data_IF_167277640739
#
_entry.id   IF_167277640739
#
_cell.length_a   1.000
_cell.length_b   1.000
_cell.length_c   1.000
_cell.angle_alpha   90.00
_cell.angle_beta   90.00
_cell.angle_gamma   90.00
#
_symmetry.space_group_name_H-M   'P 1'
#
loop_
_entity.id
_entity.type
_entity.pdbx_description
1 polymer ?
#
# COMPACT_ATOMS: atom_id res chain seq x y z
N UNK A 1 4.03 -7.49 -6.42
CA UNK A 1 4.23 -6.45 -7.33
C UNK A 1 4.57 -6.41 -8.79
N UNK A 2 3.85 -5.97 -9.55
CA UNK A 2 5.33 -5.52 -10.96
C UNK A 2 5.67 -4.45 -10.90
N UNK A 3 6.79 -4.99 -10.78
CA UNK A 3 7.97 -3.22 -10.64
C UNK A 3 9.04 -3.42 -12.15
N UNK A 4 9.01 -4.30 -13.13
CA UNK A 4 9.56 -3.92 -14.12
C UNK A 4 9.98 -2.68 -14.96
N UNK A 5 9.29 -2.07 -14.73
CA UNK A 5 9.64 -0.55 -14.95
C UNK A 5 10.16 0.37 -14.06
N UNK A 6 10.48 0.02 -12.85
CA UNK A 6 11.57 0.07 -11.74
C UNK A 6 13.03 -0.40 -12.01
N UNK A 7 13.06 -1.84 -12.55
CA UNK A 7 13.92 -2.69 -12.46
C UNK A 7 14.10 -3.37 -13.91
N UNK A 8 14.77 -2.83 -15.20
CA UNK A 8 14.42 -3.32 -16.03
C UNK A 8 14.85 -4.34 -15.87
N UNK A 9 16.29 -4.71 -15.75
CA UNK A 9 17.02 -5.93 -15.67
C UNK A 9 16.39 -6.68 -14.47
N UNK A 10 15.79 -7.11 -13.81
CA UNK A 10 15.23 -7.90 -12.99
C UNK A 10 15.52 -7.28 -11.19
N UNK A 11 14.88 -7.87 -10.65
CA UNK A 11 15.57 -8.08 -8.83
C UNK A 11 15.19 -9.27 -8.54
N UNK A 12 16.27 -9.58 -7.54
CA UNK A 12 15.51 -10.88 -6.52
C UNK A 12 14.45 -10.72 -5.67
N UNK A 13 13.89 -11.89 -5.94
CA UNK A 13 12.30 -11.69 -5.42
C UNK A 13 12.27 -11.49 -4.19
N UNK A 14 13.61 -11.89 -3.17
CA UNK A 14 13.05 -12.26 -1.72
C UNK A 14 14.19 -10.96 -1.19
N UNK A 15 14.97 -10.38 -2.23
CA UNK A 15 16.13 -9.49 -1.84
C UNK A 15 16.34 -8.35 -2.70
N UNK A 16 15.62 -7.68 -2.73
CA UNK A 16 14.86 -6.39 -3.41
C UNK A 16 16.12 -5.44 -4.19
N UNK A 17 17.05 -5.85 -2.97
CA UNK A 17 18.49 -5.04 -2.95
C UNK A 17 19.23 -5.62 -4.21
N UNK A 18 18.74 -6.65 -4.44
CA UNK A 18 20.12 -7.86 -5.55
C UNK A 18 19.43 -7.73 -6.73
N UNK A 19 20.30 -8.44 -7.68
CA UNK A 19 19.99 -8.76 -9.00
C UNK A 19 19.20 -9.88 -9.41
N UNK A 20 18.82 -10.67 -10.21
CA UNK A 20 18.06 -11.59 -10.21
C UNK A 20 18.88 -12.70 -9.77
N UNK A 21 20.17 -12.93 -10.07
CA UNK A 21 21.02 -13.99 -10.16
C UNK A 21 22.03 -13.86 -8.97
N UNK A 22 21.39 -13.44 -7.98
CA UNK A 22 21.88 -12.58 -6.87
C UNK A 22 23.55 -12.33 -6.63
N UNK A 23 23.97 -12.22 -8.12
CA UNK A 23 25.67 -12.19 -7.77
C UNK A 23 26.00 -10.87 -7.89
N UNK A 24 25.25 -9.47 -7.42
CA UNK A 24 25.35 -8.16 -6.88
C UNK A 24 24.21 -7.67 -6.86
N UNK A 25 24.18 -6.15 -6.51
CA UNK A 25 23.05 -5.36 -6.31
C UNK A 25 22.37 -5.23 -7.84
N UNK A 26 20.98 -4.90 -7.29
CA UNK A 26 19.88 -4.38 -8.44
C UNK A 26 19.93 -3.07 -9.09
N UNK A 27 19.96 -2.73 -10.34
CA UNK A 27 20.18 -1.93 -10.92
C UNK A 27 18.75 -0.99 -10.80
N UNK A 28 18.43 -0.68 -9.89
CA UNK A 28 16.75 0.56 -9.44
C UNK A 28 17.63 1.50 -10.55
N UNK A 29 16.51 1.83 -11.60
CA UNK A 29 16.59 2.89 -13.18
C UNK A 29 15.87 3.68 -12.82
N UNK A 30 14.63 3.65 -12.49
CA UNK A 30 13.44 4.53 -11.45
C UNK A 30 13.06 4.58 -10.44
N UNK A 31 12.36 5.63 -9.63
CA UNK A 31 11.91 5.38 -8.61
C UNK A 31 10.25 5.10 -8.70
N UNK A 32 9.48 4.89 -7.92
CA UNK A 32 8.05 4.33 -7.57
C UNK A 32 7.23 5.78 -8.17
N UNK A 33 7.94 7.08 -7.96
CA UNK A 33 7.04 8.63 -8.31
C UNK A 33 6.93 8.47 -9.75
N UNK A 34 8.40 7.72 -10.33
CA UNK A 34 8.84 8.11 -11.86
C UNK A 34 7.93 7.29 -12.92
N UNK A 35 7.70 5.51 -12.13
CA UNK A 35 7.55 4.68 -12.51
C UNK A 35 6.56 4.34 -11.36
N UNK A 36 5.46 4.20 -11.17
CA UNK A 36 4.73 3.78 -10.19
C UNK A 36 3.99 2.09 -10.88
N UNK A 37 4.47 1.05 -9.78
CA UNK A 37 4.40 0.14 -9.84
C UNK A 37 3.30 -0.61 -9.61
N UNK A 38 2.62 -1.95 -10.32
CA UNK A 38 1.30 -2.53 -10.07
C UNK A 38 1.54 -3.60 -9.19
N UNK A 39 0.46 -3.06 -7.73
CA UNK A 39 0.37 -3.61 -7.04
C UNK A 39 -0.76 -4.70 -6.85
N UNK A 40 -0.72 -6.18 -6.28
CA UNK A 40 -1.39 -7.03 -6.67
C UNK A 40 -1.82 -7.14 -4.89
N UNK A 41 -3.25 -7.91 -4.50
CA UNK A 41 -3.51 -8.57 -3.31
C UNK A 41 -3.30 -9.74 -3.85
N UNK A 42 -2.47 -11.05 -2.85
CA UNK A 42 -2.37 -12.02 -2.74
C UNK A 42 -2.44 -12.97 -1.51
N UNK A 43 -2.37 -14.07 -1.60
CA UNK A 43 -2.87 -15.20 -0.80
C UNK A 43 -4.35 -14.94 -0.56
N UNK A 44 -5.26 -15.43 -1.14
CA UNK A 44 -6.67 -15.89 -1.08
C UNK A 44 -6.84 -16.90 -0.68
N UNK A 45 -6.12 -17.70 0.71
CA UNK A 45 -6.38 -19.36 1.23
C UNK A 45 -7.50 -19.08 2.06
N UNK A 46 -7.82 -17.58 2.69
CA UNK A 46 -8.74 -17.88 3.55
C UNK A 46 -10.18 -17.32 3.03
N UNK A 47 -9.68 -16.68 1.90
CA UNK A 47 -11.26 -16.04 1.31
C UNK A 47 -12.60 -16.70 0.70
N UNK A 48 -13.57 -16.00 1.13
CA UNK A 48 -14.76 -16.53 0.66
C UNK A 48 -15.12 -15.67 -0.50
N UNK A 49 -16.06 -16.56 -1.96
CA UNK A 49 -16.24 -15.91 -3.06
C UNK A 49 -17.75 -15.47 -2.73
N UNK A 50 -18.28 -14.30 -3.11
CA UNK A 50 -19.72 -13.96 -2.96
C UNK A 50 -19.99 -13.95 -4.65
N UNK A 51 -20.96 -14.16 -4.87
CA UNK A 51 -21.70 -13.99 -5.91
C UNK A 51 -22.36 -11.75 -5.68
N UNK A 52 -22.21 -11.42 -7.24
CA UNK A 52 -22.89 -9.79 -6.90
C UNK A 52 -24.22 -10.03 -6.93
N UNK A 53 -24.98 -10.95 -7.22
CA UNK A 53 -26.45 -11.11 -6.59
C UNK A 53 -26.83 -10.78 -5.30
N UNK A 54 -25.94 -11.57 -4.71
CA UNK A 54 -25.57 -11.93 -2.95
C UNK A 54 -25.68 -10.31 -2.53
N UNK A 55 -27.52 -10.20 -1.77
CA UNK A 55 -27.55 -9.18 -0.74
C UNK A 55 -27.40 -9.38 0.75
N UNK A 56 -26.69 -10.12 0.80
CA UNK A 56 -26.82 -10.70 2.35
C UNK A 56 -25.35 -11.54 2.22
N UNK A 57 -24.52 -11.14 2.44
CA UNK A 57 -23.15 -12.12 2.36
C UNK A 57 -23.55 -12.60 3.58
N UNK A 58 -22.93 -14.01 4.19
CA UNK A 58 -22.58 -14.74 5.49
C UNK A 58 -21.51 -15.56 5.84
N UNK A 59 -20.10 -15.52 5.82
CA UNK A 59 -19.29 -16.21 6.00
C UNK A 59 -18.80 -16.64 7.34
N UNK A 60 -18.68 -17.93 7.46
CA UNK A 60 -18.24 -18.44 8.57
C UNK A 60 -16.62 -17.79 8.32
N UNK A 61 -16.02 -16.63 9.23
CA UNK A 61 -14.76 -16.63 8.96
C UNK A 61 -13.80 -16.80 10.07
N UNK A 62 -12.34 -17.14 8.96
CA UNK A 62 -11.78 -17.83 9.94
C UNK A 62 -10.55 -17.30 10.68
N UNK A 63 -10.40 -17.32 11.84
CA UNK A 63 -9.25 -16.39 12.54
C UNK A 63 -7.84 -15.73 11.63
N UNK A 64 -7.94 -14.84 11.18
CA UNK A 64 -6.48 -14.89 9.98
C UNK A 64 -4.83 -14.59 11.16
N UNK A 65 -3.76 -14.06 10.48
CA UNK A 65 -3.02 -13.82 10.95
C UNK A 65 -2.80 -12.67 12.03
N UNK A 66 -3.82 -11.56 12.13
CA UNK A 66 -3.99 -10.55 12.96
C UNK A 66 -5.06 -10.80 13.62
N UNK A 67 -4.84 -11.13 15.04
CA UNK A 67 -5.57 -11.60 16.22
C UNK A 67 -6.50 -10.46 16.71
N UNK A 68 -6.30 -9.09 16.65
CA UNK A 68 -6.88 -7.78 17.39
C UNK A 68 -8.05 -7.64 17.02
N UNK A 69 -9.12 -8.11 15.90
CA UNK A 69 -10.24 -7.80 15.22
C UNK A 69 -11.15 -8.66 16.46
N UNK A 70 -12.01 -7.02 17.12
CA UNK A 70 -12.72 -7.13 18.29
C UNK A 70 -13.96 -8.57 18.29
N UNK A 71 -14.42 -8.64 17.06
CA UNK A 71 -15.51 -9.92 16.48
C UNK A 71 -14.94 -11.25 16.83
N UNK A 72 -13.68 -11.30 17.04
CA UNK A 72 -12.76 -12.57 17.05
C UNK A 72 -12.53 -12.66 18.47
N UNK A 73 -12.59 -11.61 19.66
CA UNK A 73 -12.09 -11.70 20.76
C UNK A 73 -12.87 -12.51 21.94
N UNK A 74 -14.41 -12.98 21.26
CA UNK A 74 -15.39 -14.02 22.29
C UNK A 74 -14.99 -15.18 21.41
N UNK A 75 -14.69 -16.10 22.25
CA UNK A 75 -14.54 -17.34 21.46
C UNK A 75 -15.54 -18.22 20.80
N UNK A 76 -17.27 -17.53 21.59
CA UNK A 76 -18.54 -18.57 21.76
C UNK A 76 -18.78 -17.93 19.66
N UNK A 77 -18.40 -16.34 19.67
CA UNK A 77 -18.61 -15.82 19.09
C UNK A 77 -17.95 -16.03 17.03
N UNK A 78 -16.98 -16.66 17.35
CA UNK A 78 -15.59 -16.85 16.74
C UNK A 78 -16.38 -17.37 14.92
N UNK A 79 -17.12 -18.27 15.60
CA UNK A 79 -17.68 -18.88 14.11
C UNK A 79 -18.77 -19.04 13.64
N UNK A 80 -19.26 -17.59 14.53
CA UNK A 80 -21.16 -17.18 13.79
C UNK A 80 -20.66 -16.50 12.70
N UNK A 81 -21.45 -17.01 11.65
CA UNK A 81 -21.62 -16.39 10.08
C UNK A 81 -22.31 -14.74 10.26
N UNK A 82 -21.12 -14.00 9.47
CA UNK A 82 -21.35 -12.72 9.59
C UNK A 82 -21.20 -12.25 8.55
N UNK A 83 -21.31 -11.07 7.99
CA UNK A 83 -21.40 -10.09 7.13
C UNK A 83 -19.64 -10.10 7.21
N UNK A 84 -18.62 -10.65 5.99
CA UNK A 84 -17.49 -10.43 6.23
C UNK A 84 -16.51 -8.92 5.80
N UNK A 85 -17.34 -7.95 5.35
CA UNK A 85 -16.66 -6.83 4.69
C UNK A 85 -16.54 -5.62 5.96
N UNK A 86 -16.99 -5.57 6.51
CA UNK A 86 -16.36 -5.08 7.56
C UNK A 86 -15.45 -5.43 8.66
N UNK A 87 -15.51 -6.82 8.58
CA UNK A 87 -13.97 -7.25 9.03
C UNK A 87 -12.60 -7.22 8.17
N UNK A 88 -13.12 -7.11 6.73
CA UNK A 88 -11.79 -6.71 5.97
C UNK A 88 -11.17 -5.38 6.16
N UNK A 89 -12.37 -4.33 6.19
CA UNK A 89 -12.25 -3.14 6.31
C UNK A 89 -11.49 -2.38 7.43
N UNK A 90 -11.50 -3.32 8.76
CA UNK A 90 -11.02 -3.32 10.07
C UNK A 90 -9.37 -3.92 9.54
N UNK A 91 -9.12 -4.85 9.10
CA UNK A 91 -7.61 -5.51 8.20
C UNK A 91 -6.73 -4.66 8.16
N UNK A 92 -7.48 -3.72 6.66
CA UNK A 92 -6.87 -2.89 6.09
C UNK A 92 -6.12 -1.86 7.16
N UNK A 93 -7.30 -1.40 7.54
CA UNK A 93 -7.35 0.10 8.48
C UNK A 93 -6.17 -0.12 9.52
N UNK A 94 -6.08 -1.60 10.14
CA UNK A 94 -5.02 -2.18 10.91
C UNK A 94 -4.00 -2.25 10.48
N UNK A 95 -3.83 -2.53 9.17
CA UNK A 95 -2.44 -2.94 8.18
C UNK A 95 -2.21 -1.63 8.08
N UNK A 96 -2.78 -0.36 8.09
CA UNK A 96 -2.16 1.34 8.16
C UNK A 96 -2.04 1.59 9.01
N UNK A 97 -2.57 0.67 10.35
CA UNK A 97 -2.40 1.79 11.82
C UNK A 97 -1.14 1.37 12.33
N UNK A 98 -0.59 -0.12 12.06
CA UNK A 98 0.43 -0.83 12.35
C UNK A 98 1.40 -0.24 11.35
N UNK A 99 1.31 -0.68 10.65
CA UNK A 99 2.91 0.00 9.75
C UNK A 99 2.90 1.62 9.52
N UNK A 100 2.05 2.21 9.71
CA UNK A 100 2.10 3.64 8.56
C UNK A 100 2.18 4.14 10.30
N UNK A 101 1.02 4.59 10.51
CA UNK A 101 0.74 6.14 11.95
C UNK A 101 0.73 5.55 13.29
N UNK A 102 0.64 4.40 14.27
CA UNK A 102 0.79 3.97 15.28
C UNK A 102 1.95 3.56 15.37
N UNK A 103 2.43 2.57 14.69
CA UNK A 103 3.66 1.65 14.71
C UNK A 103 3.13 0.32 15.34
N UNK A 104 4.10 -0.75 15.28
CA UNK A 104 3.97 -2.15 16.05
C UNK A 104 5.44 -2.50 16.23
N UNK A 105 5.23 -3.35 17.91
CA UNK A 105 6.44 -3.70 18.06
C UNK A 105 7.34 -4.41 17.75
N UNK A 106 6.45 -5.49 16.72
CA UNK A 106 6.99 -6.10 16.29
C UNK A 106 6.91 -5.87 14.67
N UNK A 107 6.99 -4.57 14.39
CA UNK A 107 7.77 -4.12 13.00
C UNK A 107 9.06 -3.18 13.25
N UNK A 108 10.05 -3.57 12.54
CA UNK A 108 11.31 -3.34 12.62
C UNK A 108 11.87 -1.35 12.25
N UNK A 109 10.47 -0.81 11.46
CA UNK A 109 10.28 0.37 11.33
C UNK A 109 9.74 1.15 12.16
N UNK A 110 9.15 0.91 13.08
CA UNK A 110 8.15 2.04 13.78
C UNK A 110 7.58 2.72 13.30
N UNK A 111 6.45 3.28 14.02
CA UNK A 111 5.67 5.02 13.59
C UNK A 111 6.19 5.41 12.46
N UNK A 112 5.44 5.91 11.60
CA UNK A 112 5.66 6.96 10.05
C UNK A 112 5.35 8.33 10.46
N UNK A 113 5.99 9.44 10.87
CA UNK A 113 5.73 10.67 10.98
C UNK A 113 5.43 11.30 9.66
N UNK A 114 4.33 12.26 8.93
CA UNK A 114 3.62 12.59 8.13
C UNK A 114 2.58 12.26 7.22
N UNK A 115 2.25 11.15 7.83
CA UNK A 115 1.29 10.62 7.55
C UNK A 115 0.03 10.74 8.52
N UNK A 116 0.28 10.93 9.18
CA UNK A 116 -1.00 11.64 10.15
C UNK A 116 -2.14 11.80 9.77
N UNK A 117 -2.41 12.76 8.53
CA UNK A 117 -3.57 13.17 7.68
C UNK A 117 -4.41 11.87 7.59
N UNK A 118 -3.55 10.78 7.93
CA UNK A 118 -4.76 9.34 7.09
C UNK A 118 -5.37 8.86 8.25
N UNK A 119 -5.03 9.43 9.69
CA UNK A 119 -5.33 8.93 11.26
C UNK A 119 -7.23 9.17 11.30
N UNK A 120 -7.40 10.31 10.41
CA UNK A 120 -9.18 10.12 10.96
C UNK A 120 -10.16 9.04 10.07
N UNK A 121 -9.57 8.82 8.59
CA UNK A 121 -10.18 7.17 7.74
C UNK A 121 -9.27 5.93 8.54
N UNK A 122 -8.61 5.61 9.05
CA UNK A 122 -7.63 4.91 9.72
C UNK A 122 -8.39 4.76 11.34
N UNK A 123 -8.84 5.38 11.72
CA UNK A 123 -9.64 5.07 13.31
C UNK A 123 -11.26 4.68 12.71
N UNK A 124 -11.75 5.45 11.78
CA UNK A 124 -13.31 5.24 11.03
C UNK A 124 -13.00 4.17 10.95
N UNK A 125 -12.11 3.14 9.89
CA UNK A 125 -11.75 1.58 9.47
C UNK A 125 -11.76 0.89 10.52
N UNK A 126 -11.31 1.13 11.76
CA UNK A 126 -10.56 0.48 12.51
C UNK A 126 -11.62 0.42 14.19
N UNK A 127 -12.65 0.96 14.18
CA UNK A 127 -13.79 1.10 14.90
C UNK A 127 -14.14 -0.39 15.61
N UNK A 128 -14.36 -0.62 16.72
CA UNK A 128 -14.79 -1.88 17.34
C UNK A 128 -15.97 -2.29 16.86
N UNK A 129 -16.90 -1.20 16.62
CA UNK A 129 -18.73 -1.78 16.26
C UNK A 129 -18.28 -1.60 14.61
N UNK A 130 -18.65 -3.10 14.42
CA UNK A 130 -18.68 -3.33 13.04
C UNK A 130 -19.66 -2.50 12.05
N UNK A 131 -20.48 -1.81 12.78
CA UNK A 131 -21.77 -1.22 11.68
C UNK A 131 -21.43 -0.05 11.50
N UNK A 132 -20.54 0.65 12.20
CA UNK A 132 -20.06 1.95 12.01
C UNK A 132 -18.62 2.26 11.20
N UNK A 133 -18.30 0.98 11.03
CA UNK A 133 -17.22 0.90 9.79
C UNK A 133 -17.37 1.34 8.56
N UNK A 134 -16.72 2.13 7.97
CA UNK A 134 -17.40 2.83 6.91
C UNK A 134 -17.48 1.46 5.09
N UNK A 135 -18.00 1.89 4.63
CA UNK A 135 -17.96 0.30 3.54
C UNK A 135 -16.47 1.04 2.35
N UNK A 136 -16.28 -0.19 1.63
CA UNK A 136 -15.01 0.26 0.74
C UNK A 136 -15.30 1.50 -0.61
N UNK A 137 -16.49 1.64 -0.52
CA UNK A 137 -16.64 2.71 -1.94
C UNK A 137 -16.15 4.36 -1.01
N UNK A 138 -16.87 4.18 0.64
CA UNK A 138 -16.85 5.50 1.99
C UNK A 138 -15.04 5.60 1.70
N UNK A 139 -15.00 4.62 2.07
CA UNK A 139 -12.60 4.68 2.46
C UNK A 139 -12.07 5.21 1.26
N UNK A 140 -12.60 4.86 0.12
CA UNK A 140 -12.36 5.42 -1.14
C UNK A 140 -12.20 6.76 -1.44
N UNK A 141 -13.27 7.36 -1.09
CA UNK A 141 -13.99 8.69 -1.47
C UNK A 141 -13.52 9.39 -0.15
N UNK A 142 -13.00 9.64 1.44
CA UNK A 142 -12.65 9.38 2.44
C UNK A 142 -11.64 9.49 1.64
N UNK A 143 -10.28 9.02 1.35
CA UNK A 143 -9.24 8.82 1.31
C UNK A 143 -8.47 9.86 -0.16
N UNK A 144 -9.70 9.90 -1.66
CA UNK A 144 -8.89 11.28 -2.14
C UNK A 144 -9.29 12.18 -1.59
N UNK A 145 -10.45 12.61 -0.80
CA UNK A 145 -10.62 13.73 -0.02
C UNK A 145 -9.19 14.44 0.78
N UNK A 146 -8.90 13.02 2.00
CA UNK A 146 -7.76 13.53 2.08
C UNK A 146 -6.63 13.70 1.37
N UNK A 147 -6.18 13.05 0.27
CA UNK A 147 -5.42 13.50 -0.75
C UNK A 147 -5.14 14.60 -1.13
N UNK A 148 -6.66 14.82 -2.06
CA UNK A 148 -6.89 16.48 -2.10
C UNK A 148 -6.63 17.44 -1.22
N UNK A 149 -6.88 17.37 -0.09
CA UNK A 149 -6.76 18.26 0.79
C UNK A 149 -5.04 18.37 1.71
N UNK A 150 -4.11 18.02 0.86
CA UNK A 150 -3.12 17.62 1.34
C UNK A 150 -2.61 18.64 0.26
N UNK A 151 -1.36 19.60 0.75
CA UNK A 151 -0.52 20.58 -0.04
C UNK A 151 0.60 19.36 -0.99
N UNK A 152 1.01 19.23 -1.98
CA UNK A 152 1.92 19.16 -2.81
C UNK A 152 3.15 18.82 -2.00
N UNK A 153 3.84 20.33 -1.46
CA UNK A 153 4.85 19.80 -0.12
C UNK A 153 4.68 18.57 0.74
N UNK A 154 3.37 18.60 1.76
CA UNK A 154 3.17 17.34 2.32
C UNK A 154 3.05 15.95 1.47
N UNK A 155 2.61 16.18 0.74
CA UNK A 155 2.65 14.70 -0.33
C UNK A 155 3.66 14.13 -0.75
N UNK A 156 4.49 15.00 -0.89
CA UNK A 156 6.49 14.86 -1.19
C UNK A 156 7.53 14.96 -0.18
N UNK A 157 6.90 14.66 0.86
CA UNK A 157 7.27 15.20 2.31
C UNK A 157 8.55 14.13 2.08
N UNK A 158 9.39 13.54 3.04
CA UNK A 158 10.16 12.62 3.26
C UNK A 158 9.64 12.63 4.75
N UNK A 159 9.30 10.81 4.74
CA UNK A 159 8.67 9.96 5.52
C UNK A 159 9.76 9.64 6.77
N UNK A 160 9.62 10.34 7.96
CA UNK A 160 10.57 10.13 9.28
C UNK A 160 10.11 8.66 9.72
N UNK A 161 10.56 7.72 10.31
CA UNK A 161 10.50 6.66 11.31
C UNK A 161 11.23 6.88 12.66
N UNK A 162 10.06 6.58 13.61
CA UNK A 162 10.45 6.54 15.17
C UNK A 162 11.93 6.25 15.68
N UNK A 163 11.74 5.17 14.82
CA UNK A 163 13.55 4.49 15.10
C UNK A 163 14.41 5.16 14.68
N UNK A 164 14.52 6.06 13.68
CA UNK A 164 15.63 6.73 12.63
C UNK A 164 16.45 7.59 13.68
N UNK A 165 18.02 7.02 13.38
CA UNK A 165 19.03 8.04 14.10
C UNK A 165 19.22 8.85 12.91
N UNK A 166 19.80 10.58 13.65
CA UNK A 166 19.84 11.26 13.13
C UNK A 166 21.39 10.84 11.75
N UNK A 167 21.74 10.38 11.75
CA UNK A 167 22.86 9.63 10.64
C UNK A 167 22.43 9.13 9.38
N UNK A 168 21.44 8.72 9.70
CA UNK A 168 20.81 7.97 8.49
C UNK A 168 19.49 8.85 7.80
N UNK A 169 18.97 9.83 8.55
CA UNK A 169 18.47 10.81 8.35
C UNK A 169 19.21 11.64 7.38
N UNK A 170 20.48 12.60 7.88
CA UNK A 170 21.27 12.87 6.93
C UNK A 170 21.63 12.71 5.30
N UNK A 171 22.22 11.07 6.01
CA UNK A 171 22.13 10.05 4.22
C UNK A 171 21.14 10.39 2.95
N UNK A 172 20.21 10.08 3.93
CA UNK A 172 18.32 10.11 2.97
C UNK A 172 17.78 11.48 2.66
N UNK A 173 18.68 12.71 3.33
CA UNK A 173 17.91 14.23 2.83
C UNK A 173 18.79 14.82 1.99
N UNK A 174 19.81 14.75 1.61
CA UNK A 174 20.55 15.61 0.08
C UNK A 174 19.87 14.53 -0.90
N UNK A 175 20.40 13.36 -1.47
CA UNK A 175 19.19 12.29 -2.30
C UNK A 175 17.62 12.47 -2.49
N UNK A 176 16.94 13.03 -1.43
CA UNK A 176 15.68 13.39 -1.30
C UNK A 176 15.10 14.70 -1.47
N UNK A 177 15.96 15.55 -1.27
CA UNK A 177 15.95 17.24 -1.98
C UNK A 177 16.47 17.10 -3.50
N UNK A 178 17.15 16.72 -4.16
CA UNK A 178 17.24 15.84 -5.30
C UNK A 178 16.62 15.61 -6.37
N UNK A 179 16.00 14.53 -5.66
CA UNK A 179 14.88 14.06 -6.18
C UNK A 179 13.70 14.60 -6.96
N UNK A 180 13.48 15.19 -5.28
CA UNK A 180 12.22 16.23 -5.05
C UNK A 180 12.53 17.47 -6.30
N UNK A 181 13.69 18.21 -6.61
CA UNK A 181 13.82 18.86 -7.52
C UNK A 181 13.65 18.48 -9.06
N UNK A 182 13.68 17.53 -9.14
CA UNK A 182 13.48 16.91 -10.20
C UNK A 182 12.65 16.56 -10.64
N UNK A 183 11.50 16.00 -9.97
CA UNK A 183 10.09 15.73 -9.78
C UNK A 183 9.20 16.66 -9.97
N UNK A 184 9.97 18.38 -9.61
CA UNK A 184 8.95 19.27 -9.79
C UNK A 184 9.27 20.11 -11.11
N UNK A 185 10.45 19.90 -11.50
CA UNK A 185 11.02 20.28 -12.95
C UNK A 185 10.58 19.42 -14.14
N UNK A 186 10.24 17.88 -13.78
CA UNK A 186 9.68 16.86 -14.84
C UNK A 186 8.33 16.85 -14.57
N UNK A 187 7.56 18.12 -13.56
CA UNK A 187 6.19 17.82 -13.32
C UNK A 187 5.35 16.48 -13.08
N UNK A 188 6.23 15.94 -12.90
CA UNK A 188 5.40 14.27 -11.83
C UNK A 188 4.77 14.88 -10.87
N UNK A 189 3.41 14.27 -10.99
CA UNK A 189 1.97 14.31 -9.78
C UNK A 189 3.22 14.22 -8.27
N UNK A 190 2.60 14.19 -7.67
CA UNK A 190 2.94 13.54 -6.08
C UNK A 190 2.42 12.70 -5.51
N UNK A 191 0.94 12.49 -6.44
CA UNK A 191 0.57 10.98 -6.34
C UNK A 191 0.52 10.46 -7.29
N UNK A 192 1.40 9.24 -7.34
CA UNK A 192 1.89 8.71 -8.63
C UNK A 192 0.60 8.03 -9.35
N UNK A 193 0.23 8.32 -10.44
CA UNK A 193 -0.74 7.63 -10.86
C UNK A 193 -0.49 6.90 -11.93
N UNK A 194 -1.01 5.33 -12.24
CA UNK A 194 -0.70 4.57 -13.04
C UNK A 194 -0.98 5.27 -14.53
N UNK A 195 -0.96 5.96 -15.52
CA UNK A 195 -1.44 6.35 -16.89
C UNK A 195 -0.62 4.86 -17.83
N UNK A 196 -1.37 4.08 -18.48
CA UNK A 196 -0.77 3.18 -19.61
C UNK A 196 -0.41 4.52 -20.05
N UNK A 197 1.10 4.47 -20.33
CA UNK A 197 1.73 4.56 -21.75
C UNK A 197 1.42 3.88 -22.86
N UNK A 198 0.95 3.86 -23.88
CA UNK A 198 0.63 3.18 -24.85
C UNK A 198 1.89 2.18 -24.97
N UNK A 199 2.30 1.42 -25.28
CA UNK A 199 3.58 0.46 -25.69
C UNK A 199 3.01 0.80 -27.36
N UNK A 200 3.68 2.24 -28.09
CA UNK A 200 4.05 1.61 -29.03
C UNK A 200 4.84 0.70 -29.30
N UNK A 201 3.96 0.00 -30.35
CA UNK A 201 4.38 -1.91 -30.57
C UNK A 201 5.70 -1.02 -31.92
N UNK A 202 6.89 -2.08 -31.56
CA UNK A 202 7.46 -2.02 -32.68
C UNK A 202 7.19 -2.63 -33.94
N UNK A 203 7.01 -1.48 -34.97
CA UNK A 203 6.94 -1.84 -36.36
C UNK A 203 7.21 -3.18 -37.12
N UNK A 204 6.33 -4.36 -36.91
CA UNK A 204 6.99 -5.31 -37.29
C UNK A 204 7.33 -5.14 -39.12
N UNK A 205 8.39 -4.80 -39.34
CA UNK A 205 8.21 -5.44 -41.07
C UNK A 205 8.24 -6.52 -41.47
N UNK A 206 7.11 -6.61 -41.99
CA UNK A 206 6.55 -7.87 -43.13
C UNK A 206 7.50 -8.51 -44.28
N UNK A 207 8.66 -9.12 -44.07
CA UNK A 207 9.42 -9.87 -45.40
C UNK A 207 8.43 -10.61 -45.94
N UNK A 208 8.00 -10.73 -46.89
CA UNK A 208 7.20 -10.84 -48.19
C UNK A 208 8.31 -12.19 -48.76
N UNK A 209 7.99 -13.42 -48.95
CA UNK A 209 7.70 -14.73 -49.22
C UNK A 209 7.50 -14.53 -50.47
#
# INVERSE_FOLDING_TARGET
MDASEIYPDGFHPFRTDMNRDFTGPAAQKYTRTQRPPKYYWIDFGLSVGFDNSDKFPRAVTLRGGDKSVPEFQDILQVHKARDPFPTDIYYLGNIIRMYFTEGHSNVIDGRKYGLDFMKPLVDAMVQDDMSKRPTIDQCVIHLEEIIRSQSSCTLRAQVWHSTDNPIGFIYRFLPHWRRRIVYIITRKPAVPSWSRRSKSAPLASRVPR
#
